data_IF_440469407478
#
_entry.id   IF_440469407478
#
_cell.length_a   1.000
_cell.length_b   1.000
_cell.length_c   1.000
_cell.angle_alpha   90.00
_cell.angle_beta   90.00
_cell.angle_gamma   90.00
#
_symmetry.space_group_name_H-M   'P 1'
#
loop_
_entity.id
_entity.type
_entity.pdbx_description
1 polymer ?
#
# COMPACT_ATOMS: atom_id res chain seq x y z
N UNK A 1 1.37 0.29 -14.47
CA UNK A 1 1.28 1.52 -14.27
C UNK A 1 2.87 1.28 -13.76
N UNK A 2 3.69 2.87 -13.91
CA UNK A 2 5.11 2.70 -12.86
C UNK A 2 4.95 2.56 -12.10
N UNK A 3 5.88 2.15 -11.34
CA UNK A 3 6.31 2.32 -9.93
C UNK A 3 5.76 3.08 -8.64
N UNK A 4 6.40 4.59 -9.40
CA UNK A 4 6.02 5.41 -8.46
C UNK A 4 4.41 6.16 -8.29
N UNK A 5 3.83 5.62 -9.93
CA UNK A 5 2.55 5.80 -9.34
C UNK A 5 1.86 5.36 -8.53
N UNK A 6 1.82 3.68 -8.39
CA UNK A 6 1.23 2.60 -7.50
C UNK A 6 1.61 3.00 -6.30
N UNK A 7 3.06 3.11 -5.86
CA UNK A 7 3.65 4.22 -4.55
C UNK A 7 3.05 5.15 -4.31
N UNK A 8 2.20 6.47 -5.32
CA UNK A 8 1.49 7.11 -4.74
C UNK A 8 0.24 7.19 -4.76
N UNK A 9 -0.18 6.54 -5.43
CA UNK A 9 -1.81 6.42 -5.33
C UNK A 9 -2.10 5.28 -3.71
N UNK A 10 -1.38 4.76 -3.71
CA UNK A 10 -1.48 3.98 -1.96
C UNK A 10 -1.18 4.71 -0.68
N UNK A 11 0.02 5.59 -0.80
CA UNK A 11 -0.02 6.78 0.07
C UNK A 11 -1.40 7.63 0.32
N UNK A 12 -1.69 8.00 -1.31
CA UNK A 12 -3.14 9.16 -1.19
C UNK A 12 -4.17 8.45 -0.81
N UNK A 13 -4.34 7.00 -0.75
CA UNK A 13 -5.80 6.14 -0.01
C UNK A 13 -5.25 5.94 1.28
N UNK A 14 -4.21 5.33 2.11
CA UNK A 14 -3.70 5.58 3.20
C UNK A 14 -4.02 7.15 3.71
N UNK A 15 -3.48 8.06 3.46
CA UNK A 15 -4.09 9.35 3.88
C UNK A 15 -5.55 9.74 3.94
N UNK A 16 -6.07 8.84 2.70
CA UNK A 16 -7.52 9.14 2.38
C UNK A 16 -8.09 8.26 3.63
N UNK A 17 -7.84 7.52 4.55
CA UNK A 17 -8.35 7.01 5.63
C UNK A 17 -9.09 5.59 5.19
N UNK A 18 -7.77 4.89 3.86
CA UNK A 18 -8.39 3.65 3.55
C UNK A 18 -7.66 2.92 4.21
N UNK A 19 -8.05 1.55 4.48
CA UNK A 19 -7.15 0.28 5.40
C UNK A 19 -7.03 -0.38 4.84
N UNK A 20 -7.60 -1.08 4.28
CA UNK A 20 -8.31 -2.27 3.18
C UNK A 20 -7.06 -2.34 1.43
N UNK A 21 -6.34 -2.98 1.37
CA UNK A 21 -5.50 -3.13 0.34
C UNK A 21 -6.02 -4.25 0.13
N UNK A 22 -6.50 -4.47 -1.48
CA UNK A 22 -6.14 -5.64 -2.39
C UNK A 22 -4.81 -5.92 -3.31
N UNK A 23 -4.29 -6.99 -3.30
CA UNK A 23 -3.35 -6.82 -4.62
C UNK A 23 -3.35 -8.72 -4.75
N UNK A 24 -2.27 -9.05 -5.97
CA UNK A 24 -2.08 -10.01 -6.20
C UNK A 24 -0.84 -10.02 -6.31
N UNK A 25 -0.09 -11.75 -6.72
CA UNK A 25 1.22 -11.77 -7.38
C UNK A 25 1.24 -11.47 -8.57
N UNK A 26 0.20 -11.72 -9.39
CA UNK A 26 0.21 -11.52 -11.19
C UNK A 26 -0.14 -9.99 -11.39
N UNK A 27 0.18 -9.07 -10.55
CA UNK A 27 -0.65 -7.56 -10.47
C UNK A 27 0.84 -7.05 -10.77
N UNK A 28 1.94 -7.65 -10.29
CA UNK A 28 3.48 -7.56 -10.19
C UNK A 28 4.21 -5.82 -9.58
N UNK A 29 3.29 -5.50 -8.41
CA UNK A 29 3.07 -4.26 -7.85
C UNK A 29 3.27 -4.40 -6.56
N UNK A 30 3.18 -5.49 -6.11
CA UNK A 30 3.51 -5.56 -4.34
C UNK A 30 4.56 -5.15 -3.44
N UNK A 31 5.68 -4.93 -4.64
CA UNK A 31 6.80 -4.04 -3.70
C UNK A 31 6.13 -2.78 -3.66
N UNK A 32 6.04 -2.09 -4.86
CA UNK A 32 5.37 -0.79 -4.78
C UNK A 32 4.35 -0.51 -3.51
N UNK A 33 3.50 -1.54 -3.38
CA UNK A 33 2.57 -1.26 -2.53
C UNK A 33 3.10 -1.25 -1.05
N UNK A 34 4.24 -2.47 -0.83
CA UNK A 34 4.91 -2.63 0.13
C UNK A 34 5.50 -1.51 0.87
N UNK A 35 6.26 -0.49 0.02
CA UNK A 35 7.26 0.22 -0.18
C UNK A 35 6.13 1.70 0.80
N UNK A 36 5.18 1.92 -0.31
CA UNK A 36 4.45 2.59 0.33
C UNK A 36 3.77 2.16 2.05
N UNK A 37 3.48 1.34 2.14
CA UNK A 37 3.03 0.92 3.49
C UNK A 37 3.88 1.11 4.29
N UNK A 38 5.23 0.50 3.93
CA UNK A 38 6.91 0.82 4.79
C UNK A 38 6.66 2.33 5.54
N UNK A 39 6.76 3.24 4.45
CA UNK A 39 6.79 4.47 4.42
C UNK A 39 5.36 5.16 5.22
N UNK A 40 4.56 4.50 5.14
CA UNK A 40 2.78 4.99 6.13
C UNK A 40 3.17 4.58 7.55
N UNK A 41 3.76 3.68 7.67
CA UNK A 41 3.92 3.24 9.17
C UNK A 41 5.01 3.81 9.55
N UNK A 42 6.29 4.48 9.11
CA UNK A 42 7.23 4.85 9.37
C UNK A 42 6.89 6.50 9.97
N UNK A 43 5.58 6.71 9.20
CA UNK A 43 5.11 8.13 9.39
C UNK A 43 3.90 7.81 10.87
N UNK A 44 3.91 6.94 11.34
CA UNK A 44 3.01 6.66 12.37
C UNK A 44 1.71 5.91 12.63
N UNK A 45 1.32 5.54 11.02
CA UNK A 45 0.69 4.46 10.93
C UNK A 45 0.90 2.83 11.29
N UNK A 46 0.11 2.15 12.39
CA UNK A 46 0.17 1.31 12.71
C UNK A 46 -0.01 -0.05 11.74
N UNK A 47 0.69 -1.31 11.97
CA UNK A 47 0.35 -2.47 10.76
C UNK A 47 -0.92 -3.09 11.33
N UNK A 48 -1.26 -3.18 12.34
CA UNK A 48 -2.49 -3.74 13.00
C UNK A 48 -4.17 -3.01 12.10
N UNK A 49 -3.88 -1.44 11.82
CA UNK A 49 -5.09 -1.39 11.38
C UNK A 49 -5.01 -1.65 9.80
N UNK A 50 -4.00 -2.33 9.05
CA UNK A 50 -4.14 -2.81 7.75
C UNK A 50 -4.83 -3.96 7.47
N UNK A 51 -5.52 -4.31 6.84
CA UNK A 51 -6.12 -5.41 6.17
C UNK A 51 -5.79 -5.59 4.50
N UNK A 52 -4.57 -6.59 4.37
CA UNK A 52 -4.21 -7.02 3.16
C UNK A 52 -4.62 -7.92 2.74
N UNK A 53 -4.78 -8.06 1.16
CA UNK A 53 -5.93 -9.38 0.70
C UNK A 53 -4.46 -9.87 -0.57
N UNK A 54 -3.65 -10.88 -0.70
CA UNK A 54 -3.11 -10.84 -1.74
C UNK A 54 -4.00 -12.80 -2.21
N UNK A 55 -3.15 -12.59 -3.31
CA UNK A 55 -3.42 -14.05 -4.64
C UNK A 55 -2.59 -14.20 -4.87
#
# INVERSE_FOLDING_TARGET
AKPEEIERAVKIALDSGYRHIDAAYNYKNEDSIGKAIKEWIEGGGKREELFITTK
#
